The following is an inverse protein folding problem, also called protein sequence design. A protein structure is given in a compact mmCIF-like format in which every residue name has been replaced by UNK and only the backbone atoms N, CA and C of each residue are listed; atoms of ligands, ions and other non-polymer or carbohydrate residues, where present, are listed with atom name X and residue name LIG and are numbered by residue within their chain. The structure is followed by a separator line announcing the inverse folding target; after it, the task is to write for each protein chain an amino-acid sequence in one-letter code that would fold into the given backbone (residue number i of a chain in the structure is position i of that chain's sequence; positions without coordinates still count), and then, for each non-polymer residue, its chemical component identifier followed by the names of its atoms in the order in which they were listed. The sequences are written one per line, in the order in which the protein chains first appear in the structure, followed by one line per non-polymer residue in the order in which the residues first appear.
data_IF_440597771550
#
_entry.id   IF_440597771550
#
_cell.length_a   1.000
_cell.length_b   1.000
_cell.length_c   1.000
_cell.angle_alpha   90.00
_cell.angle_beta   90.00
_cell.angle_gamma   90.00
#
_symmetry.space_group_name_H-M   'P 1'
#
loop_
_entity.id
_entity.type
_entity.pdbx_description
1 polymer ?
#
# COMPACT_ATOMS: atom_id res chain seq x y z
N UNK A 1 -73.04 22.47 -69.57
CA UNK A 1 -72.86 23.33 -71.41
C UNK A 1 -71.61 22.82 -72.15
N UNK A 2 -71.65 21.97 -73.43
CA UNK A 2 -70.77 21.34 -74.70
C UNK A 2 -69.78 20.38 -73.93
N UNK A 3 -69.92 19.37 -74.77
CA UNK A 3 -68.88 17.74 -75.01
C UNK A 3 -68.28 18.68 -76.18
N UNK A 4 -67.22 18.42 -77.26
CA UNK A 4 -66.55 16.48 -77.41
C UNK A 4 -65.00 16.84 -78.00
N UNK A 5 -64.27 15.87 -78.00
CA UNK A 5 -63.96 14.94 -79.02
C UNK A 5 -62.60 14.20 -78.61
N UNK A 6 -62.86 12.70 -78.41
CA UNK A 6 -62.42 11.60 -79.56
C UNK A 6 -61.01 11.51 -80.36
N UNK A 7 -60.63 10.00 -80.05
CA UNK A 7 -59.48 9.27 -81.33
C UNK A 7 -58.35 10.12 -82.30
N UNK A 8 -57.34 9.18 -81.96
CA UNK A 8 -57.29 8.23 -82.78
C UNK A 8 -55.51 7.63 -82.83
N UNK A 9 -54.91 6.88 -81.69
CA UNK A 9 -54.08 5.47 -83.08
C UNK A 9 -52.56 6.08 -83.08
N UNK A 10 -51.95 4.79 -82.79
CA UNK A 10 -50.89 4.36 -83.65
C UNK A 10 -49.22 4.71 -83.51
N UNK A 11 -48.48 3.94 -83.24
CA UNK A 11 -47.32 3.53 -83.46
C UNK A 11 -46.02 4.27 -83.62
N UNK A 12 -44.76 3.38 -82.86
CA UNK A 12 -43.03 3.14 -83.58
C UNK A 12 -42.51 4.32 -83.73
N UNK A 13 -41.44 4.20 -82.78
CA UNK A 13 -40.39 3.56 -83.71
C UNK A 13 -38.91 4.20 -82.55
N UNK A 14 -38.06 3.51 -82.43
CA UNK A 14 -36.45 3.41 -82.36
C UNK A 14 -36.00 4.51 -81.78
N UNK A 15 -35.35 4.90 -80.93
CA UNK A 15 -33.29 4.70 -80.69
C UNK A 15 -33.28 6.41 -80.88
N UNK A 16 -32.39 7.12 -79.85
CA UNK A 16 -30.96 7.64 -80.14
C UNK A 16 -31.02 8.73 -78.86
N UNK A 17 -30.47 7.48 -77.72
CA UNK A 17 -29.66 9.16 -76.48
C UNK A 17 -28.77 8.06 -75.46
N UNK A 18 -27.62 7.82 -75.98
CA UNK A 18 -27.09 6.79 -75.28
C UNK A 18 -25.18 6.98 -75.11
N UNK A 19 -25.13 8.64 -75.06
CA UNK A 19 -24.08 8.89 -75.38
C UNK A 19 -23.86 10.09 -74.31
N UNK A 20 -24.66 10.96 -73.81
CA UNK A 20 -24.91 12.26 -73.16
C UNK A 20 -24.95 12.05 -71.66
N UNK A 21 -25.33 11.23 -71.39
CA UNK A 21 -26.05 10.89 -69.52
C UNK A 21 -24.75 10.64 -68.67
N UNK A 22 -23.71 9.69 -69.90
CA UNK A 22 -22.46 9.40 -69.03
C UNK A 22 -21.16 10.04 -68.69
N UNK A 23 -20.94 10.90 -69.27
CA UNK A 23 -20.36 12.06 -69.00
C UNK A 23 -20.31 12.92 -67.51
N UNK A 24 -21.77 13.65 -68.05
CA UNK A 24 -22.23 14.15 -66.90
C UNK A 24 -22.53 13.63 -65.61
N UNK A 25 -22.81 12.55 -65.35
CA UNK A 25 -22.54 11.58 -64.03
C UNK A 25 -21.79 11.49 -63.71
N UNK A 26 -19.98 11.28 -64.72
CA UNK A 26 -18.60 11.47 -63.78
C UNK A 26 -18.41 12.54 -63.25
N UNK A 27 -18.67 13.57 -63.78
CA UNK A 27 -18.22 15.23 -63.13
C UNK A 27 -19.04 15.35 -61.84
N UNK A 28 -20.37 15.31 -61.95
CA UNK A 28 -21.37 15.09 -60.96
C UNK A 28 -20.74 14.72 -59.41
N UNK A 29 -20.07 13.18 -60.15
CA UNK A 29 -19.75 12.25 -59.51
C UNK A 29 -18.69 12.58 -58.36
N UNK A 30 -17.48 13.05 -59.35
CA UNK A 30 -16.14 13.28 -58.97
C UNK A 30 -16.46 15.08 -58.44
N UNK A 31 -17.29 15.98 -58.40
CA UNK A 31 -17.53 16.76 -57.68
C UNK A 31 -17.64 16.77 -56.44
N UNK A 32 -18.91 15.59 -56.23
CA UNK A 32 -19.36 15.30 -54.69
C UNK A 32 -18.69 14.73 -54.10
N UNK A 33 -17.54 13.87 -54.78
CA UNK A 33 -16.35 12.95 -54.15
C UNK A 33 -15.71 13.90 -53.17
N UNK A 34 -15.03 15.06 -54.09
CA UNK A 34 -14.33 16.40 -54.00
C UNK A 34 -14.69 16.96 -53.12
N UNK A 35 -16.39 17.22 -52.83
CA UNK A 35 -16.51 18.25 -51.71
C UNK A 35 -16.94 17.28 -50.28
N UNK A 36 -17.30 16.04 -50.28
CA UNK A 36 -16.97 15.32 -49.52
C UNK A 36 -15.71 14.74 -48.67
N UNK A 37 -14.81 14.96 -49.59
CA UNK A 37 -13.12 14.94 -49.15
C UNK A 37 -12.91 16.01 -48.74
N UNK A 38 -13.28 17.04 -49.05
CA UNK A 38 -13.24 18.56 -48.43
C UNK A 38 -13.44 18.55 -47.27
N UNK A 39 -15.06 18.36 -46.81
CA UNK A 39 -15.70 18.13 -45.72
C UNK A 39 -15.22 17.43 -44.63
N UNK A 40 -15.14 16.09 -45.30
CA UNK A 40 -14.33 15.53 -44.21
C UNK A 40 -12.68 15.95 -43.82
N UNK A 41 -12.16 16.20 -44.82
CA UNK A 41 -10.72 17.18 -44.26
C UNK A 41 -11.11 18.17 -43.15
N UNK A 42 -12.20 19.00 -43.88
CA UNK A 42 -12.44 20.25 -42.48
C UNK A 42 -12.97 20.03 -41.25
N UNK A 43 -13.81 18.54 -41.53
CA UNK A 43 -14.28 18.02 -40.09
C UNK A 43 -12.84 17.27 -39.45
N UNK A 44 -12.35 16.47 -39.74
CA UNK A 44 -11.23 15.94 -39.63
C UNK A 44 -9.83 16.67 -38.70
N UNK A 45 -9.65 18.31 -39.32
CA UNK A 45 -8.96 19.04 -39.21
C UNK A 45 -9.47 19.82 -37.72
N UNK A 46 -10.84 20.53 -37.78
CA UNK A 46 -11.62 20.57 -36.60
C UNK A 46 -11.61 20.15 -35.40
N UNK A 47 -11.88 18.77 -35.66
CA UNK A 47 -11.95 17.51 -34.62
C UNK A 47 -10.51 17.63 -33.87
N UNK A 48 -9.52 17.37 -35.06
CA UNK A 48 -7.77 16.84 -34.42
C UNK A 48 -7.53 18.39 -33.44
N UNK A 49 -8.31 19.73 -34.12
CA UNK A 49 -7.72 20.99 -33.80
C UNK A 49 -8.46 20.95 -31.76
N UNK A 50 -9.91 20.55 -31.62
CA UNK A 50 -10.39 20.60 -30.56
C UNK A 50 -9.94 19.38 -29.28
N UNK A 51 -9.67 18.70 -29.91
CA UNK A 51 -8.88 17.69 -29.10
C UNK A 51 -7.20 18.09 -28.80
N UNK A 52 -6.87 18.34 -29.55
CA UNK A 52 -5.16 19.20 -28.95
C UNK A 52 -5.39 20.56 -28.14
N UNK A 53 -6.58 21.21 -28.52
CA UNK A 53 -7.00 22.06 -27.26
C UNK A 53 -6.96 21.94 -25.68
N UNK A 54 -8.14 20.35 -25.89
CA UNK A 54 -8.61 19.94 -24.55
C UNK A 54 -7.33 19.23 -23.65
N UNK A 55 -6.18 18.80 -24.05
CA UNK A 55 -5.09 18.24 -23.96
C UNK A 55 -4.13 19.32 -23.90
N UNK A 56 -4.10 20.47 -24.16
CA UNK A 56 -2.93 21.62 -23.87
C UNK A 56 -4.01 22.23 -22.54
N UNK A 57 -5.18 22.23 -22.18
CA UNK A 57 -5.69 22.78 -21.61
C UNK A 57 -5.22 21.57 -20.19
N UNK A 58 -5.33 20.33 -20.21
CA UNK A 58 -5.01 19.70 -18.89
C UNK A 58 -3.59 19.49 -19.22
N UNK A 59 -2.76 19.70 -19.91
CA UNK A 59 -1.24 19.87 -19.54
C UNK A 59 -0.90 21.43 -18.25
N UNK A 60 -1.69 22.40 -18.83
CA UNK A 60 -1.84 23.48 -18.37
C UNK A 60 -2.13 23.45 -17.36
N UNK A 61 -3.34 22.89 -16.78
CA UNK A 61 -3.67 22.30 -15.36
C UNK A 61 -3.00 21.58 -14.60
N UNK A 62 -2.00 20.92 -15.55
CA UNK A 62 -0.90 20.10 -14.52
C UNK A 62 -0.20 20.81 -14.50
N UNK A 63 0.57 21.71 -14.98
CA UNK A 63 1.50 22.38 -14.87
C UNK A 63 1.12 23.50 -13.45
N UNK A 64 0.01 24.08 -13.43
CA UNK A 64 0.01 24.96 -12.45
C UNK A 64 -0.09 24.04 -10.96
N UNK A 65 -0.86 23.02 -10.89
CA UNK A 65 -0.58 21.76 -9.87
C UNK A 65 0.70 21.92 -9.75
N UNK A 66 1.69 21.30 -10.66
CA UNK A 66 2.77 21.29 -10.19
C UNK A 66 4.11 22.74 -9.80
N UNK A 67 3.33 23.47 -10.23
CA UNK A 67 4.03 25.21 -9.96
C UNK A 67 3.34 25.36 -8.28
N UNK A 68 2.25 25.12 -8.55
CA UNK A 68 1.53 25.55 -6.58
C UNK A 68 2.32 24.57 -5.84
N UNK A 69 2.79 23.18 -5.95
CA UNK A 69 2.95 22.11 -4.94
C UNK A 69 4.68 22.31 -4.87
N UNK A 70 5.07 23.66 -6.27
CA UNK A 70 6.89 23.87 -5.82
C UNK A 70 6.76 24.99 -4.83
N UNK A 71 5.87 25.58 -5.26
CA UNK A 71 5.69 27.10 -4.37
C UNK A 71 5.16 26.97 -3.13
N UNK A 72 4.06 25.86 -2.68
CA UNK A 72 4.28 25.96 -1.30
C UNK A 72 5.30 24.63 -0.39
N UNK A 73 5.89 23.89 -1.49
CA UNK A 73 7.13 23.09 -0.80
C UNK A 73 8.05 24.98 -0.55
N UNK A 74 8.20 25.14 -1.58
CA UNK A 74 9.33 26.33 -1.05
C UNK A 74 8.75 27.49 0.34
N UNK A 75 7.68 27.75 0.23
CA UNK A 75 7.24 28.20 1.40
C UNK A 75 7.22 27.63 2.63
N UNK A 76 7.33 25.78 2.66
CA UNK A 76 7.34 25.21 3.95
C UNK A 76 8.77 25.14 4.31
N UNK A 77 9.69 24.88 3.02
CA UNK A 77 11.17 25.40 3.47
C UNK A 77 11.15 26.33 3.72
N UNK A 78 10.59 27.70 4.04
CA UNK A 78 11.38 29.00 3.94
C UNK A 78 11.16 29.26 5.20
N UNK A 79 9.70 29.29 5.80
CA UNK A 79 9.07 28.93 7.07
C UNK A 79 8.59 27.61 8.19
N UNK A 80 7.98 26.95 7.36
CA UNK A 80 7.60 25.71 8.08
C UNK A 80 9.18 24.97 9.02
N UNK A 81 10.50 25.04 7.76
CA UNK A 81 11.27 24.35 8.61
C UNK A 81 11.93 25.06 9.84
N UNK A 82 12.12 26.18 9.60
CA UNK A 82 12.60 26.81 10.30
C UNK A 82 11.49 27.11 12.00
N UNK A 83 10.40 27.40 11.91
CA UNK A 83 9.25 27.17 12.75
C UNK A 83 9.53 25.90 13.47
N UNK A 84 9.95 24.87 12.80
CA UNK A 84 9.83 23.43 13.59
C UNK A 84 11.38 22.72 14.20
N UNK A 85 12.13 23.78 13.42
CA UNK A 85 13.20 23.72 14.17
C UNK A 85 13.31 24.72 15.54
N UNK A 86 12.90 25.93 15.38
CA UNK A 86 12.82 26.71 16.39
C UNK A 86 11.88 26.44 17.64
N UNK A 87 10.66 25.89 16.93
CA UNK A 87 10.11 26.13 17.89
C UNK A 87 9.51 24.32 18.84
N UNK A 88 9.75 23.38 18.08
CA UNK A 88 9.41 22.16 18.10
C UNK A 88 10.62 21.30 18.99
N UNK A 89 11.79 21.22 17.51
CA UNK A 89 12.75 20.46 17.51
C UNK A 89 14.07 20.99 19.03
N UNK A 90 14.01 22.42 18.99
CA UNK A 90 15.70 22.88 20.01
C UNK A 90 14.83 22.58 21.06
N UNK A 91 13.40 22.99 21.29
CA UNK A 91 12.76 23.31 22.88
C UNK A 91 12.90 21.69 23.29
N UNK A 92 12.47 20.81 22.13
CA UNK A 92 12.29 19.01 23.00
C UNK A 92 13.55 18.80 23.32
N UNK A 93 14.71 19.16 22.38
CA UNK A 93 16.34 18.39 23.10
C UNK A 93 16.74 19.21 24.20
N UNK A 94 16.53 20.24 24.37
CA UNK A 94 16.43 21.26 25.37
C UNK A 94 15.91 20.57 26.78
N UNK A 95 14.52 20.48 26.45
CA UNK A 95 13.85 19.95 27.70
C UNK A 95 14.27 18.54 27.97
N UNK A 96 14.70 17.31 26.75
CA UNK A 96 15.22 15.76 26.90
C UNK A 96 16.70 16.41 27.43
N UNK A 97 17.54 17.49 27.54
CA UNK A 97 18.99 17.70 28.38
C UNK A 97 18.67 18.01 29.75
N UNK A 98 17.50 19.14 30.03
CA UNK A 98 17.36 19.76 31.06
C UNK A 98 15.95 18.70 32.37
N UNK A 99 15.16 18.45 31.73
CA UNK A 99 13.98 17.83 32.49
C UNK A 99 14.21 16.13 32.90
N UNK A 100 15.10 15.29 32.03
CA UNK A 100 14.93 14.14 32.13
C UNK A 100 16.17 13.55 31.90
N UNK A 101 17.22 12.42 32.52
CA UNK A 101 17.83 11.85 32.07
C UNK A 101 17.77 11.00 30.75
N UNK A 102 18.63 10.35 30.39
CA UNK A 102 18.14 9.30 29.28
C UNK A 102 17.29 8.02 29.56
N UNK A 103 17.89 7.46 30.30
CA UNK A 103 16.89 6.48 31.13
C UNK A 103 14.94 6.77 30.57
N UNK A 104 14.86 7.36 31.39
CA UNK A 104 13.87 8.43 32.09
C UNK A 104 12.69 8.61 30.62
N UNK A 105 13.44 9.25 29.60
CA UNK A 105 13.18 9.62 28.42
C UNK A 105 12.85 8.65 27.53
N UNK A 106 13.53 7.16 27.24
CA UNK A 106 13.17 5.86 27.09
C UNK A 106 12.04 5.00 27.33
N UNK A 107 11.57 5.48 28.79
CA UNK A 107 10.16 5.35 29.47
C UNK A 107 9.25 5.64 28.87
N UNK A 108 9.72 7.06 28.99
CA UNK A 108 8.47 8.41 28.32
C UNK A 108 8.01 7.16 26.76
N UNK A 109 9.04 7.27 25.88
CA UNK A 109 8.87 7.33 24.59
C UNK A 109 7.89 5.40 24.22
N UNK A 110 8.90 4.71 25.03
CA UNK A 110 7.69 3.52 25.35
C UNK A 110 6.43 3.46 25.65
N UNK A 111 6.23 4.39 26.81
CA UNK A 111 5.07 4.59 27.05
C UNK A 111 4.29 5.18 26.22
N UNK A 112 4.58 6.15 25.38
CA UNK A 112 3.82 6.58 24.30
C UNK A 112 3.80 6.20 23.09
N UNK A 113 5.01 4.99 22.73
CA UNK A 113 4.37 4.43 21.60
C UNK A 113 3.62 3.01 21.86
N UNK A 114 3.50 2.76 23.56
CA UNK A 114 2.10 1.39 23.92
C UNK A 114 1.17 2.16 24.18
N UNK A 115 0.80 3.70 24.27
CA UNK A 115 -0.62 4.28 24.49
C UNK A 115 -1.23 5.23 23.64
N UNK A 116 -0.25 6.00 22.89
CA UNK A 116 -0.90 6.41 21.58
C UNK A 116 -1.67 5.29 20.29
N UNK A 117 -1.59 4.43 20.22
CA UNK A 117 -2.20 3.58 19.39
C UNK A 117 -3.60 3.10 20.03
N UNK A 118 -3.71 3.05 21.11
CA UNK A 118 -4.93 2.68 21.81
C UNK A 118 -6.03 3.91 21.82
N UNK A 119 -5.64 4.96 21.97
CA UNK A 119 -6.56 6.20 21.30
C UNK A 119 -6.04 6.88 20.35
N UNK A 120 -5.93 5.83 19.21
CA UNK A 120 -5.89 6.62 17.95
C UNK A 120 -4.82 7.28 17.40
N UNK A 121 -4.01 7.55 17.85
CA UNK A 121 -2.77 9.05 17.80
C UNK A 121 -1.94 8.63 17.25
N UNK A 122 -1.52 9.36 16.14
CA UNK A 122 0.02 8.65 15.70
C UNK A 122 1.02 8.25 16.13
N UNK A 123 1.55 7.28 15.86
CA UNK A 123 3.29 7.36 16.76
C UNK A 123 4.32 7.84 16.19
N UNK A 124 4.09 8.25 15.12
CA UNK A 124 5.29 8.72 14.10
C UNK A 124 6.09 9.80 14.66
N UNK A 125 5.24 10.68 15.78
CA UNK A 125 6.45 11.75 16.47
C UNK A 125 7.07 11.46 17.34
N UNK A 126 6.85 10.24 17.73
CA UNK A 126 7.64 9.36 19.15
C UNK A 126 8.78 8.85 18.57
N UNK A 127 8.14 7.75 17.21
CA UNK A 127 9.07 7.11 16.54
C UNK A 127 10.71 7.70 16.48
N UNK A 128 10.39 9.23 15.46
CA UNK A 128 11.49 10.64 15.08
C UNK A 128 12.54 10.59 16.49
N UNK A 129 11.60 11.28 17.06
CA UNK A 129 12.31 11.31 18.54
C UNK A 129 13.29 10.59 19.38
N UNK A 130 12.28 9.12 19.16
CA UNK A 130 13.55 8.00 19.57
C UNK A 130 14.87 8.04 18.53
N UNK A 131 14.76 7.87 17.53
CA UNK A 131 15.54 8.05 15.97
C UNK A 131 16.44 8.86 16.33
N UNK A 132 15.90 10.57 16.22
CA UNK A 132 16.72 11.86 16.87
C UNK A 132 18.01 11.27 18.24
N UNK A 133 17.25 10.54 19.71
CA UNK A 133 18.31 11.03 21.25
C UNK A 133 18.90 9.65 20.88
N UNK A 134 18.57 8.83 20.36
CA UNK A 134 18.50 6.60 20.74
C UNK A 134 19.42 6.43 19.63
N UNK A 135 19.31 6.99 18.16
CA UNK A 135 19.78 6.60 17.14
C UNK A 135 19.22 4.82 16.65
N UNK A 136 20.19 4.18 15.92
CA UNK A 136 19.92 3.28 15.19
C UNK A 136 19.50 1.87 16.64
N UNK A 137 20.72 1.91 17.84
CA UNK A 137 20.33 0.80 18.60
C UNK A 137 19.57 0.81 19.55
N UNK A 138 19.73 1.60 20.37
CA UNK A 138 18.79 1.99 21.87
C UNK A 138 17.03 2.31 21.15
N UNK A 139 17.25 3.10 19.96
CA UNK A 139 16.05 4.03 19.60
C UNK A 139 15.40 2.77 18.62
N UNK A 140 16.02 1.74 17.88
CA UNK A 140 15.23 0.88 17.49
C UNK A 140 14.62 -0.12 18.95
N UNK A 141 15.22 -0.75 19.79
CA UNK A 141 14.59 -1.57 20.53
C UNK A 141 13.86 -0.87 21.31
N UNK A 142 13.83 0.63 22.10
CA UNK A 142 12.88 0.95 22.50
C UNK A 142 11.20 1.59 21.46
N UNK A 143 11.48 1.41 19.84
CA UNK A 143 10.34 1.70 19.03
C UNK A 143 10.22 0.30 19.01
N UNK A 144 10.39 -1.06 18.80
CA UNK A 144 9.91 -2.08 18.74
C UNK A 144 9.37 -2.23 20.07
N UNK A 145 9.98 -2.13 21.49
CA UNK A 145 9.04 -3.08 22.42
C UNK A 145 7.99 -1.79 22.83
N UNK A 146 7.85 -0.47 22.58
CA UNK A 146 6.95 0.56 22.68
C UNK A 146 6.05 -0.16 21.60
N UNK A 147 5.77 -0.53 20.40
CA UNK A 147 4.95 -0.67 19.52
C UNK A 147 4.40 -1.95 19.45
N UNK A 148 5.18 -2.82 20.17
CA UNK A 148 4.90 -4.22 20.60
C UNK A 148 3.85 -3.87 21.50
N UNK A 149 3.86 -3.49 22.61
CA UNK A 149 2.85 -3.38 23.77
C UNK A 149 1.88 -2.36 23.07
N UNK A 150 2.43 -1.71 22.16
CA UNK A 150 1.21 -1.06 21.46
C UNK A 150 -0.03 -1.39 20.59
N UNK A 151 0.54 -2.89 20.11
CA UNK A 151 -0.06 -3.60 19.45
C UNK A 151 -0.94 -4.72 20.14
N UNK A 152 -0.23 -5.41 21.21
CA UNK A 152 -1.05 -5.95 22.33
C UNK A 152 -2.09 -5.07 23.03
N UNK A 153 -2.11 -3.55 23.49
CA UNK A 153 -2.88 -3.18 24.14
C UNK A 153 -4.63 -2.91 23.85
N UNK A 154 -4.50 -3.25 22.37
CA UNK A 154 -5.50 -2.57 21.59
C UNK A 154 -6.20 -3.92 21.49
N UNK A 155 -5.33 -4.67 20.72
CA UNK A 155 -6.38 -6.14 20.56
C UNK A 155 -6.95 -7.00 21.92
N UNK A 156 -6.16 -6.55 23.17
CA UNK A 156 -6.86 -7.07 24.58
C UNK A 156 -8.09 -6.04 24.63
N UNK A 157 -8.02 -4.87 24.18
CA UNK A 157 -9.04 -3.71 24.48
C UNK A 157 -9.98 -4.25 23.49
N UNK A 158 -9.80 -4.56 22.13
CA UNK A 158 -10.89 -4.90 20.97
C UNK A 158 -11.59 -5.98 21.49
N UNK A 159 -10.75 -6.89 22.46
CA UNK A 159 -11.31 -8.52 22.40
C UNK A 159 -12.73 -8.53 23.32
N UNK A 160 -12.89 -7.27 24.19
CA UNK A 160 -13.78 -6.88 24.88
C UNK A 160 -14.99 -6.05 24.48
N UNK A 161 -14.40 -5.35 23.26
CA UNK A 161 -15.84 -4.74 22.49
C UNK A 161 -15.75 -5.37 21.32
N UNK A 162 -15.81 -7.16 20.80
CA UNK A 162 -15.53 -7.49 19.83
C UNK A 162 -16.51 -6.58 19.26
N UNK A 163 -17.95 -7.47 19.63
CA UNK A 163 -19.20 -6.77 18.69
C UNK A 163 -19.35 -5.74 18.33
N UNK A 164 -19.53 -4.37 19.04
CA UNK A 164 -18.87 -2.81 18.81
C UNK A 164 -18.26 -2.84 17.74
N UNK A 165 -16.89 -3.55 17.61
CA UNK A 165 -15.81 -3.27 16.30
C UNK A 165 -16.50 -4.54 15.21
N UNK A 166 -17.28 -5.15 15.06
CA UNK A 166 -18.17 -6.01 14.58
C UNK A 166 -18.89 -5.21 13.65
N UNK A 167 -19.64 -4.88 14.16
CA UNK A 167 -20.87 -3.69 13.88
C UNK A 167 -19.95 -2.34 12.77
N UNK A 168 -18.97 -1.70 13.73
CA UNK A 168 -17.88 -0.82 13.02
C UNK A 168 -17.56 -1.01 11.23
N UNK A 169 -17.27 -2.05 11.54
CA UNK A 169 -16.43 -2.61 10.58
C UNK A 169 -17.52 -3.39 9.60
N UNK A 170 -18.55 -3.68 9.91
CA UNK A 170 -19.79 -3.79 8.57
C UNK A 170 -19.83 -2.52 7.73
N UNK A 171 -19.31 -1.21 8.44
CA UNK A 171 -19.41 -0.20 7.24
C UNK A 171 -18.46 0.21 6.49
N UNK A 172 -17.48 -0.78 6.39
CA UNK A 172 -16.25 -0.62 5.20
C UNK A 172 -16.35 -2.34 4.24
N UNK A 173 -16.86 -2.96 3.73
CA UNK A 173 -17.49 -4.01 3.59
C UNK A 173 -16.24 -4.87 2.90
N UNK A 174 -15.65 -4.35 2.24
CA UNK A 174 -14.27 -4.22 1.15
C UNK A 174 -13.25 -4.61 1.99
N UNK A 175 -13.26 -3.80 3.05
CA UNK A 175 -11.78 -3.51 3.42
C UNK A 175 -12.05 -5.25 4.53
N UNK A 176 -13.35 -4.84 5.03
CA UNK A 176 -13.61 -6.08 6.02
C UNK A 176 -13.29 -7.73 5.25
N UNK A 177 -14.08 -7.75 4.30
CA UNK A 177 -13.49 -9.30 3.39
C UNK A 177 -12.18 -9.60 3.18
N UNK A 178 -11.74 -8.30 2.92
CA UNK A 178 -10.08 -8.53 2.93
C UNK A 178 -9.48 -9.28 4.44
N UNK A 179 -9.85 -8.50 5.24
CA UNK A 179 -9.13 -8.69 6.46
C UNK A 179 -9.84 -9.94 6.97
N UNK A 180 -10.73 -10.28 6.81
CA UNK A 180 -11.25 -11.99 7.00
C UNK A 180 -10.17 -13.18 6.09
N UNK A 181 -10.74 -12.80 5.34
CA UNK A 181 -9.33 -13.69 4.08
C UNK A 181 -8.41 -13.87 4.71
N UNK A 182 -7.79 -12.94 4.86
CA UNK A 182 -6.54 -12.58 5.54
C UNK A 182 -6.26 -13.50 6.75
N UNK A 183 -7.38 -13.78 7.76
CA UNK A 183 -7.51 -14.50 8.98
C UNK A 183 -7.22 -16.19 8.78
N UNK A 184 -7.91 -16.19 7.74
CA UNK A 184 -8.19 -17.57 7.23
C UNK A 184 -6.44 -18.17 6.03
N UNK A 185 -6.46 -19.71 7.12
CA UNK A 185 -5.72 -20.36 6.46
C UNK A 185 -4.19 -20.34 7.56
N UNK A 186 -3.10 -21.11 7.42
CA UNK A 186 -1.80 -21.62 8.37
C UNK A 186 -1.28 -20.32 8.82
N UNK A 187 -1.03 -20.90 9.84
CA UNK A 187 -0.40 -20.12 11.02
C UNK A 187 0.78 -19.39 10.53
N UNK A 188 1.55 -19.52 9.58
CA UNK A 188 2.64 -19.28 8.79
C UNK A 188 2.01 -17.80 7.49
N UNK A 189 0.94 -18.34 6.98
CA UNK A 189 0.35 -17.66 6.09
C UNK A 189 -0.57 -16.17 6.95
N UNK A 190 -0.89 -16.58 7.64
CA UNK A 190 -1.56 -15.22 8.99
C UNK A 190 -0.54 -14.27 9.51
N UNK A 191 0.77 -15.20 9.31
CA UNK A 191 1.96 -14.13 9.45
C UNK A 191 1.91 -13.18 8.25
N UNK A 192 2.74 -14.04 7.40
CA UNK A 192 2.94 -13.19 5.90
C UNK A 192 1.70 -12.21 5.82
N UNK A 193 0.74 -12.47 5.78
CA UNK A 193 -0.02 -11.16 5.33
C UNK A 193 -0.70 -10.19 6.27
N UNK A 194 -0.42 -10.60 7.44
CA UNK A 194 0.05 -9.22 8.53
C UNK A 194 1.75 -8.25 8.20
N UNK A 195 2.21 -8.79 7.98
CA UNK A 195 3.57 -8.55 7.41
C UNK A 195 3.72 -7.87 6.52
N UNK A 196 2.69 -8.30 5.47
CA UNK A 196 2.76 -7.52 4.06
C UNK A 196 1.65 -6.21 4.36
N UNK A 197 0.49 -6.59 5.21
CA UNK A 197 -0.60 -5.40 5.40
C UNK A 197 -0.03 -3.97 6.40
N UNK A 198 1.42 -4.29 7.06
CA UNK A 198 2.54 -3.19 8.06
C UNK A 198 2.78 -2.53 6.71
N UNK A 199 3.15 -3.32 5.80
CA UNK A 199 3.34 -2.39 4.20
C UNK A 199 2.70 -1.59 4.19
N UNK A 200 1.50 -2.04 3.79
CA UNK A 200 0.37 -1.41 3.27
C UNK A 200 0.14 0.41 3.70
N UNK A 201 -0.70 1.15 2.92
CA UNK A 201 -0.94 2.30 3.65
C UNK A 201 -2.33 1.98 4.46
N UNK A 202 -2.74 1.22 4.89
CA UNK A 202 -3.83 0.76 6.01
C UNK A 202 -3.09 1.57 7.16
N UNK A 203 -4.09 2.50 8.02
CA UNK A 203 -3.48 2.88 9.30
C UNK A 203 -3.57 1.50 10.29
N UNK A 204 -2.34 1.65 11.09
CA UNK A 204 -1.85 0.51 11.72
C UNK A 204 -2.61 0.54 13.26
N UNK A 205 -3.40 1.70 13.71
CA UNK A 205 -4.01 1.66 14.54
C UNK A 205 -5.08 0.91 14.49
N UNK A 206 -6.32 1.01 13.43
CA UNK A 206 -7.46 0.56 12.92
C UNK A 206 -7.23 -1.20 12.73
N UNK A 207 -6.23 -1.10 12.11
CA UNK A 207 -5.55 -2.75 11.75
C UNK A 207 -5.49 -3.63 13.23
N UNK A 208 -4.69 -2.98 14.45
CA UNK A 208 -4.92 -3.52 15.62
C UNK A 208 -6.26 -3.94 16.13
N UNK A 209 -7.53 -3.16 15.85
CA UNK A 209 -8.52 -3.51 16.30
C UNK A 209 -9.39 -4.56 15.94
N UNK A 210 -8.93 -4.14 14.41
CA UNK A 210 -9.77 -5.16 13.04
C UNK A 210 -9.57 -6.65 13.22
N UNK A 211 -8.07 -6.81 13.50
CA UNK A 211 -7.80 -7.95 13.74
C UNK A 211 -8.64 -9.28 15.03
N UNK A 212 -9.09 -8.49 16.01
CA UNK A 212 -10.16 -9.32 16.92
C UNK A 212 -11.03 -9.86 16.47
N UNK A 213 -12.10 -8.88 15.13
CA UNK A 213 -12.99 -9.43 14.33
C UNK A 213 -12.63 -10.21 13.60
N UNK A 214 -11.31 -10.52 13.01
CA UNK A 214 -11.01 -11.76 12.30
C UNK A 214 -10.64 -13.16 12.56
N UNK A 215 -10.66 -14.08 12.17
CA UNK A 215 -10.33 -15.61 12.39
C UNK A 215 -8.90 -15.72 12.84
N UNK A 216 -7.97 -14.65 13.18
CA UNK A 216 -6.61 -14.19 13.30
C UNK A 216 -6.20 -14.61 14.59
N UNK A 217 -5.04 -15.96 14.66
CA UNK A 217 -4.27 -16.55 16.07
C UNK A 217 -3.32 -14.88 15.79
N UNK A 218 -2.82 -15.15 17.39
CA UNK A 218 -2.59 -14.05 18.37
C UNK A 218 -1.18 -14.01 17.75
N UNK A 219 -0.49 -15.21 17.89
CA UNK A 219 0.89 -15.25 17.50
C UNK A 219 1.21 -14.90 16.34
N UNK A 220 0.77 -15.89 15.23
CA UNK A 220 0.88 -14.90 13.79
C UNK A 220 1.40 -13.03 13.36
N UNK A 221 -0.04 -12.90 14.02
CA UNK A 221 -0.73 -11.37 14.44
C UNK A 221 0.80 -11.02 15.16
N UNK A 222 1.15 -11.08 15.80
CA UNK A 222 2.08 -10.28 16.61
C UNK A 222 3.56 -10.45 16.32
N UNK A 223 4.00 -11.86 15.64
CA UNK A 223 4.86 -11.58 14.94
C UNK A 223 4.99 -11.49 13.80
N UNK A 224 3.92 -11.52 12.82
CA UNK A 224 4.22 -10.63 11.64
C UNK A 224 4.13 -9.12 11.81
N UNK A 225 3.30 -8.74 12.52
CA UNK A 225 3.68 -6.70 12.77
C UNK A 225 4.74 -6.48 13.29
N UNK A 226 5.60 -7.20 13.96
CA UNK A 226 6.87 -6.79 14.91
C UNK A 226 7.61 -7.45 13.36
N UNK A 227 7.69 -8.44 12.57
CA UNK A 227 8.35 -8.59 11.48
C UNK A 227 8.04 -7.27 10.56
N UNK A 228 6.93 -7.14 10.37
CA UNK A 228 6.42 -5.85 9.24
C UNK A 228 7.05 -4.51 9.70
N UNK A 229 7.02 -3.74 11.09
CA UNK A 229 7.43 -2.75 11.66
C UNK A 229 9.13 -2.55 11.84
N UNK A 230 9.71 -3.51 11.39
CA UNK A 230 11.40 -3.33 11.51
C UNK A 230 11.92 -2.42 10.13
N UNK A 231 11.24 -2.51 8.88
CA UNK A 231 11.86 -1.81 8.20
C UNK A 231 10.95 -0.52 8.09
N UNK A 232 9.82 -0.51 8.75
CA UNK A 232 9.56 1.54 8.84
C UNK A 232 10.22 1.85 10.40
N UNK A 233 10.99 0.90 10.97
CA UNK A 233 11.05 1.57 12.43
C UNK A 233 13.06 2.07 11.72
N UNK A 234 13.24 1.30 11.26
CA UNK A 234 14.34 2.44 10.33
C UNK A 234 14.60 3.49 9.71
N UNK A 235 13.79 3.57 8.66
CA UNK A 235 12.96 4.49 8.00
C UNK A 235 12.76 6.12 9.19
N UNK A 236 12.23 5.66 10.18
CA UNK A 236 11.98 6.68 11.17
C UNK A 236 12.86 6.76 12.18
N UNK A 237 13.79 6.17 12.04
CA UNK A 237 15.10 6.81 12.69
C UNK A 237 16.20 7.29 12.23
N UNK A 238 16.08 6.97 10.90
CA UNK A 238 16.98 7.58 9.89
C UNK A 238 16.77 9.19 9.52
N UNK A 239 15.33 9.05 9.30
CA UNK A 239 14.72 10.46 9.07
C UNK A 239 14.74 11.67 10.15
N UNK A 240 14.42 11.05 11.71
CA UNK A 240 14.95 11.65 12.59
C UNK A 240 16.26 11.84 12.80
N UNK A 241 16.86 11.36 12.75
CA UNK A 241 18.48 11.31 12.87
C UNK A 241 18.69 12.84 11.50
N UNK A 242 18.51 12.33 10.42
CA UNK A 242 18.58 13.60 9.31
C UNK A 242 18.19 14.92 9.67
N UNK A 243 17.25 14.88 10.18
CA UNK A 243 15.96 16.42 10.88
C UNK A 243 17.05 16.97 11.55
N UNK A 244 17.63 15.60 13.12
CA UNK A 244 18.81 16.47 13.90
C UNK A 244 19.74 17.00 13.18
N UNK A 245 20.75 16.25 12.35
CA UNK A 245 21.91 16.61 11.42
C UNK A 245 21.70 18.31 11.05
N UNK A 246 20.50 18.11 9.91
CA UNK A 246 20.02 19.35 9.59
C UNK A 246 19.77 20.30 10.13
N UNK A 247 19.49 20.27 11.12
CA UNK A 247 18.81 21.60 11.85
C UNK A 247 20.59 21.84 12.75
N UNK A 248 21.01 20.96 13.46
CA UNK A 248 22.73 21.22 13.75
C UNK A 248 23.33 22.08 12.82
N UNK A 249 23.43 21.76 11.31
CA UNK A 249 24.08 22.35 11.06
C UNK A 249 23.80 23.40 10.21
N UNK A 250 22.67 23.89 10.11
CA UNK A 250 22.21 24.94 9.47
C UNK A 250 21.94 26.27 10.54
N UNK A 251 21.08 26.15 12.01
CA UNK A 251 20.93 27.09 12.69
C UNK A 251 22.07 26.66 14.11
N UNK A 252 22.96 25.77 14.10
CA UNK A 252 23.60 26.04 15.54
C UNK A 252 25.19 25.96 14.97
N UNK A 253 25.69 26.72 13.56
CA UNK A 253 26.91 26.53 13.05
C UNK A 253 27.83 25.56 13.41
N UNK A 254 27.13 24.45 13.76
CA UNK A 254 28.19 23.41 14.50
C UNK A 254 28.66 22.55 13.89
N UNK A 255 30.07 22.68 13.26
CA UNK A 255 31.15 21.24 12.60
C UNK A 255 30.68 20.35 13.47
N UNK A 256 30.04 19.03 12.75
CA UNK A 256 29.81 18.20 13.40
C UNK A 256 31.47 17.51 13.61
N UNK A 257 31.38 16.92 15.25
CA UNK A 257 32.87 16.14 15.66
C UNK A 257 33.12 14.92 15.13
N UNK A 258 34.49 14.58 14.37
CA UNK A 258 35.16 13.70 13.31
C UNK A 258 34.07 12.02 14.51
N UNK A 259 33.97 12.15 15.96
CA UNK A 259 33.42 10.87 16.31
C UNK A 259 32.00 11.02 16.30
N UNK A 260 31.02 11.84 16.18
CA UNK A 260 29.81 11.84 15.71
C UNK A 260 29.57 11.28 14.71
N UNK A 261 30.35 11.44 13.38
CA UNK A 261 30.42 11.50 12.18
C UNK A 261 30.64 9.94 12.10
N UNK A 262 31.35 9.01 13.07
CA UNK A 262 32.10 7.65 12.72
C UNK A 262 30.91 7.22 13.31
N UNK A 263 29.85 7.48 14.54
CA UNK A 263 29.08 7.19 15.22
C UNK A 263 27.81 6.72 14.86
N UNK A 264 27.63 7.96 13.45
CA UNK A 264 26.71 8.11 12.53
C UNK A 264 26.89 7.20 11.78
N UNK A 265 27.91 6.99 11.39
CA UNK A 265 28.20 6.17 10.03
C UNK A 265 27.95 4.67 10.17
N UNK A 266 28.69 3.92 11.26
CA UNK A 266 28.69 3.10 12.24
C UNK A 266 27.26 2.32 12.31
N UNK A 267 26.85 3.22 12.97
CA UNK A 267 24.89 2.88 13.33
C UNK A 267 24.02 2.67 12.15
N UNK A 268 24.70 4.18 10.66
CA UNK A 268 23.79 3.40 9.53
C UNK A 268 24.07 2.34 8.70
N UNK A 269 25.44 1.68 9.04
CA UNK A 269 25.93 0.43 7.95
C UNK A 269 25.23 -0.72 9.42
N UNK A 270 25.11 -0.41 10.32
CA UNK A 270 25.01 -1.32 11.10
C UNK A 270 22.81 -1.67 10.55
N UNK A 271 22.34 -0.41 10.52
CA UNK A 271 20.73 -0.23 10.20
C UNK A 271 20.90 -1.03 8.71
N UNK A 272 21.68 -0.79 7.75
CA UNK A 272 21.78 -1.17 6.58
C UNK A 272 21.80 -2.33 6.73
N UNK A 273 22.58 -3.13 7.55
CA UNK A 273 22.88 -4.96 7.60
C UNK A 273 21.59 -5.71 8.37
N UNK A 274 21.06 -4.97 9.04
CA UNK A 274 20.00 -5.64 9.92
C UNK A 274 18.67 -5.36 8.95
N UNK A 275 18.47 -4.15 8.10
CA UNK A 275 17.40 -4.38 7.42
C UNK A 275 17.52 -5.25 6.22
N UNK A 276 18.59 -5.39 5.20
CA UNK A 276 19.01 -6.21 4.55
C UNK A 276 18.75 -8.04 5.00
N UNK A 277 19.58 -7.75 5.95
CA UNK A 277 20.03 -8.99 6.65
C UNK A 277 18.08 -9.90 6.95
N UNK A 278 17.65 -8.59 7.59
CA UNK A 278 15.96 -8.94 7.81
C UNK A 278 15.03 -9.40 6.45
N UNK A 279 15.63 -8.26 5.59
CA UNK A 279 14.59 -8.15 4.51
C UNK A 279 14.97 -9.98 3.87
N UNK A 280 16.24 -9.98 3.77
CA UNK A 280 16.86 -11.40 3.14
C UNK A 280 16.09 -12.70 3.54
N UNK A 281 15.96 -12.26 5.09
CA UNK A 281 15.55 -13.50 5.50
C UNK A 281 13.78 -13.66 5.32
N UNK A 282 13.50 -12.74 5.41
CA UNK A 282 12.21 -12.50 5.46
C UNK A 282 11.55 -13.25 4.08
N UNK A 283 12.34 -12.58 3.02
CA UNK A 283 11.72 -13.40 1.58
C UNK A 283 12.18 -14.67 1.34
N UNK A 284 13.32 -14.89 1.87
CA UNK A 284 13.42 -16.31 1.54
C UNK A 284 12.65 -17.30 2.49
N UNK A 285 12.11 -16.73 3.99
CA UNK A 285 11.04 -17.80 4.49
C UNK A 285 9.93 -16.94 3.35
N UNK A 286 9.29 -16.15 3.09
CA UNK A 286 8.38 -16.16 1.97
C UNK A 286 8.75 -17.03 0.82
N UNK A 287 9.79 -16.89 0.42
CA UNK A 287 9.97 -17.97 -0.77
C UNK A 287 9.52 -19.03 -0.68
N UNK A 288 9.87 -19.80 0.70
CA UNK A 288 10.44 -21.17 1.07
C UNK A 288 8.85 -21.82 1.30
N UNK A 289 8.09 -20.69 1.58
CA UNK A 289 6.09 -21.23 1.70
C UNK A 289 5.52 -20.90 0.32
N UNK A 290 5.78 -20.11 -0.63
CA UNK A 290 5.37 -20.23 -2.00
C UNK A 290 5.43 -21.27 -2.58
N UNK A 291 6.84 -21.94 -2.43
CA UNK A 291 6.74 -23.12 -2.69
C UNK A 291 6.22 -24.61 -1.92
N UNK A 292 6.13 -24.20 -0.57
CA UNK A 292 5.39 -25.22 -0.43
C UNK A 292 4.28 -25.16 -0.47
N UNK A 293 3.33 -24.15 -0.49
CA UNK A 293 1.82 -24.03 -0.74
C UNK A 293 1.61 -24.50 -2.02
N UNK A 294 2.72 -24.27 -3.51
CA UNK A 294 2.65 -24.57 -4.72
C UNK A 294 2.99 -26.38 -4.56
N UNK A 295 3.46 -26.86 -4.21
CA UNK A 295 3.86 -28.15 -3.74
C UNK A 295 2.82 -29.17 -3.27
N UNK A 296 1.54 -28.24 -2.42
CA UNK A 296 0.51 -29.04 -2.20
C UNK A 296 0.65 -29.99 -0.80
N UNK A 297 1.99 -29.73 -0.17
CA UNK A 297 2.28 -30.47 0.81
C UNK A 297 2.02 -29.79 2.08
N UNK A 298 1.25 -30.02 3.00
CA UNK A 298 0.76 -29.98 4.14
C UNK A 298 1.80 -30.02 5.44
N UNK A 299 2.31 -28.93 5.93
CA UNK A 299 3.05 -28.97 6.96
C UNK A 299 3.54 -30.83 7.15
N UNK A 300 4.68 -31.12 7.24
CA UNK A 300 5.47 -32.24 7.61
C UNK A 300 6.26 -31.98 8.81
N UNK A 301 5.33 -32.15 10.30
CA UNK A 301 5.45 -32.24 11.51
C UNK A 301 6.77 -33.40 11.42
N UNK A 302 7.95 -33.14 11.37
CA UNK A 302 9.31 -34.06 11.62
C UNK A 302 9.11 -35.15 12.75
N UNK A 303 7.80 -36.27 12.69
CA UNK A 303 7.60 -37.23 13.75
C UNK A 303 8.89 -38.59 13.68
N UNK A 304 9.94 -38.12 14.15
CA UNK A 304 11.00 -39.16 13.95
C UNK A 304 10.97 -39.50 15.55
N UNK A 305 10.00 -40.48 16.34
CA UNK A 305 10.14 -41.25 17.52
C UNK A 305 9.53 -42.48 17.50
N UNK A 306 10.57 -43.44 16.73
CA UNK A 306 10.22 -44.80 16.38
C UNK A 306 9.85 -45.54 18.29
N UNK A 307 8.29 -45.44 18.00
CA UNK A 307 8.40 -46.58 19.32
C UNK A 307 7.66 -48.02 18.62
N UNK A 308 8.28 -48.68 18.66
CA UNK A 308 7.82 -50.25 18.35
C UNK A 308 6.41 -50.68 18.85
N UNK A 309 5.79 -51.02 18.26
CA UNK A 309 4.15 -51.54 18.25
C UNK A 309 4.41 -52.46 17.08
N UNK A 310 4.68 -53.99 17.96
CA UNK A 310 5.00 -54.92 18.33
C UNK A 310 3.91 -55.43 17.37
N UNK A 311 3.40 -56.41 16.25
CA UNK A 311 2.64 -56.91 15.85
C UNK A 311 2.33 -58.10 16.81
N UNK A 312 0.60 -57.79 17.04
CA UNK A 312 -0.01 -59.08 17.59
C UNK A 312 -0.81 -59.64 15.87
N UNK A 313 -0.62 -61.19 15.52
CA UNK A 313 -1.57 -61.73 14.75
C UNK A 313 -3.19 -61.89 15.22
N UNK A 314 -3.84 -62.01 14.13
CA UNK A 314 -5.47 -61.85 14.33
C UNK A 314 -5.40 -63.90 14.95
N UNK A 315 -5.52 -63.71 15.89
CA UNK A 315 -5.77 -65.47 15.91
C UNK A 315 -7.30 -65.76 14.99
N UNK A 316 -7.53 -67.13 14.47
CA UNK A 316 -7.82 -67.62 13.69
C UNK A 316 -9.71 -67.80 14.47
N UNK A 317 -10.92 -67.18 14.36
CA UNK A 317 -12.00 -67.61 14.19
C UNK A 317 -11.86 -69.16 13.56
N UNK A 318 -12.06 -69.99 14.45
CA UNK A 318 -12.22 -71.51 14.24
C UNK A 318 -14.34 -71.64 15.03
N UNK A 319 -14.76 -71.94 13.76
CA UNK A 319 -16.03 -72.82 14.21
C UNK A 319 -16.00 -73.97 14.31
N UNK A 320 -16.86 -74.94 15.04
CA UNK A 320 -16.64 -75.89 15.49
C UNK A 320 -17.53 -76.54 17.13
N UNK A 321 -18.44 -76.51 17.23
CA UNK A 321 -19.26 -77.40 17.77
C UNK A 321 -19.30 -78.03 19.31
N UNK A 322 -20.38 -77.46 19.74
CA UNK A 322 -21.65 -78.79 20.44
C UNK A 322 -20.67 -79.01 22.05
N UNK A 323 -21.84 -78.89 22.77
CA UNK A 323 -22.52 -79.46 24.09
C UNK A 323 -21.92 -80.26 25.22
N UNK A 324 -22.22 -80.28 26.74
CA UNK A 324 -23.66 -80.71 27.00
C UNK A 324 -24.27 -79.80 27.21
#
# INVERSE_FOLDING_TARGET
MKTPNSTEELEKKHDNSGGQVREDSEYVRLVISNVNELGVAEADSESQWQSRKRSLIQWLKALMWFVITVIAVLIFIKWGVPFLAEKVLFPLLQWEATAFGRPVLALVLIASLALFPVVLIPSGPSMWLAGMIFGYGLGFVIIMVGTTIGMVLPYLIGLTFRDRIHQWLKRWPQKAAMLRLAGEGSWFHQFKVVALFRISPFPYTIFNYAIVVTNMRFWPYLCGSVAGMIPESFIYIYSGRLIRTLADVKYRNHQLTPVEIIYNAISFIVAIITTIAFTIYARRTLNDLEVAEANGEGPTVHRNSSFELRKLPLEKFKAGFTMP
#
